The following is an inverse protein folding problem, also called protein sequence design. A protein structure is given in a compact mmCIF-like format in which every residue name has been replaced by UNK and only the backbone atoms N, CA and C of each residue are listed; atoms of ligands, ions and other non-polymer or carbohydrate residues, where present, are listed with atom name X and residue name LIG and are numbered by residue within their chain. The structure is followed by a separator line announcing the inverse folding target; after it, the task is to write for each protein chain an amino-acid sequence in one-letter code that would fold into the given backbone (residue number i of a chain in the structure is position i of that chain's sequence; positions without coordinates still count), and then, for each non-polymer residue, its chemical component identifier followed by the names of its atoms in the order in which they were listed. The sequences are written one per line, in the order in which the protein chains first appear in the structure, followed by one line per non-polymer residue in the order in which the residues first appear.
data_IF_917860759165
#
_entry.id   IF_917860759165
#
_cell.length_a   1.000
_cell.length_b   1.000
_cell.length_c   1.000
_cell.angle_alpha   90.00
_cell.angle_beta   90.00
_cell.angle_gamma   90.00
#
_symmetry.space_group_name_H-M   'P 1'
#
loop_
_entity.id
_entity.type
_entity.pdbx_description
1 polymer ?
#
# COMPACT_ATOMS: atom_id res chain seq x y z
N UNK A 1 1.81 -7.81 -20.34
CA UNK A 1 1.73 -6.82 -19.83
C UNK A 1 0.53 -5.84 -19.40
N UNK A 2 0.31 -5.14 -18.81
CA UNK A 2 -1.38 -4.88 -18.99
C UNK A 2 -1.07 -3.22 -18.65
N UNK A 3 -1.89 -2.82 -19.43
CA UNK A 3 -1.46 -0.96 -19.91
C UNK A 3 -2.67 -0.69 -20.47
N UNK A 4 -3.12 0.77 -20.01
CA UNK A 4 -3.76 1.80 -20.49
C UNK A 4 -5.38 1.14 -20.24
N UNK A 5 -5.73 0.66 -19.57
CA UNK A 5 -6.79 -0.07 -19.05
C UNK A 5 -7.83 1.15 -18.40
N UNK A 6 -9.36 1.28 -18.07
CA UNK A 6 -9.71 1.87 -16.89
C UNK A 6 -10.71 0.92 -16.82
N UNK A 7 -11.34 1.09 -15.65
CA UNK A 7 -12.42 0.66 -14.78
C UNK A 7 -13.27 2.15 -14.50
N UNK A 8 -14.31 2.05 -14.57
CA UNK A 8 -15.23 3.31 -14.98
C UNK A 8 -16.31 3.04 -13.81
N UNK A 9 -16.68 1.50 -13.01
CA UNK A 9 -17.67 1.29 -12.04
C UNK A 9 -17.10 1.18 -10.83
N UNK A 10 -15.99 1.93 -10.55
CA UNK A 10 -15.48 1.45 -9.17
C UNK A 10 -14.14 0.45 -9.02
N UNK A 11 -13.95 -0.37 -9.71
CA UNK A 11 -13.10 -1.39 -10.13
C UNK A 11 -11.66 -1.02 -10.13
N UNK A 12 -10.68 -2.26 -10.07
CA UNK A 12 -9.40 -2.03 -10.56
C UNK A 12 -9.23 -1.86 -11.72
N UNK A 13 -8.27 -1.07 -11.67
CA UNK A 13 -7.87 -0.10 -13.64
C UNK A 13 -7.34 -1.79 -14.26
N UNK A 14 -6.20 -2.32 -13.76
CA UNK A 14 -5.24 -3.66 -13.99
C UNK A 14 -5.45 -4.65 -14.13
N UNK A 15 -4.97 -5.18 -12.72
CA UNK A 15 -5.43 -6.51 -12.26
C UNK A 15 -6.23 -6.45 -10.97
N UNK A 16 -7.34 -7.32 -10.96
CA UNK A 16 -8.28 -7.33 -10.14
C UNK A 16 -8.02 -8.99 -9.56
N UNK A 17 -7.95 -9.57 -8.57
CA UNK A 17 -7.57 -10.87 -7.83
C UNK A 17 -8.36 -11.22 -6.47
N UNK A 18 -9.11 -11.85 -7.01
CA UNK A 18 -10.56 -11.92 -6.06
C UNK A 18 -10.18 -13.10 -5.54
N UNK A 19 -10.98 -13.33 -4.38
CA UNK A 19 -11.08 -14.96 -3.46
C UNK A 19 -9.22 -15.26 -3.19
N UNK A 20 -9.30 -16.07 -1.93
CA UNK A 20 -8.16 -16.86 -1.45
C UNK A 20 -7.40 -17.92 -2.56
N UNK A 21 -6.37 -17.15 -2.76
CA UNK A 21 -5.80 -17.69 -3.93
C UNK A 21 -4.40 -17.24 -3.76
N UNK A 22 -3.60 -18.09 -3.69
CA UNK A 22 -1.96 -17.34 -3.93
C UNK A 22 -1.91 -16.90 -5.25
N UNK A 23 -1.63 -15.92 -5.32
CA UNK A 23 -1.47 -15.23 -7.29
C UNK A 23 0.18 -15.20 -7.13
N UNK A 24 0.53 -14.96 -7.88
CA UNK A 24 2.35 -14.73 -8.76
C UNK A 24 2.17 -14.47 -9.72
N UNK A 25 2.86 -13.19 -9.79
CA UNK A 25 2.99 -12.33 -11.32
C UNK A 25 4.69 -12.21 -10.92
N UNK A 26 5.23 -12.60 -11.59
CA UNK A 26 6.86 -12.56 -12.24
C UNK A 26 7.14 -11.94 -13.77
N UNK A 27 7.39 -10.73 -13.73
CA UNK A 27 8.29 -9.81 -14.96
C UNK A 27 6.76 -9.35 -15.40
N UNK A 28 6.28 -8.68 -14.66
CA UNK A 28 4.74 -8.06 -15.20
C UNK A 28 5.09 -6.62 -15.09
N UNK A 29 4.76 -5.96 -16.16
CA UNK A 29 4.19 -4.32 -16.19
C UNK A 29 2.73 -4.56 -16.51
N UNK A 30 2.50 -3.53 -15.30
CA UNK A 30 1.37 -2.94 -14.50
C UNK A 30 1.43 -1.38 -15.23
N UNK A 31 1.24 -1.09 -16.45
CA UNK A 31 1.45 0.23 -16.45
C UNK A 31 0.24 1.43 -16.84
N UNK A 32 0.51 2.75 -16.14
CA UNK A 32 -0.87 3.58 -17.02
C UNK A 32 -2.70 3.56 -17.17
N UNK A 33 -2.79 2.02 -15.96
CA UNK A 33 -4.57 1.86 -15.58
C UNK A 33 -5.25 2.55 -14.50
N UNK A 34 -6.14 3.16 -15.01
CA UNK A 34 -7.31 3.65 -13.77
C UNK A 34 -8.26 3.09 -13.23
N UNK A 35 -8.48 2.96 -12.24
CA UNK A 35 -9.67 2.62 -11.75
C UNK A 35 -10.19 3.28 -10.58
N UNK A 36 -11.57 3.04 -10.12
CA UNK A 36 -11.83 4.08 -9.31
C UNK A 36 -11.66 3.57 -7.81
N UNK A 37 -11.13 2.53 -7.51
CA UNK A 37 -10.86 1.87 -6.32
C UNK A 37 -9.37 1.80 -6.11
N UNK A 38 -8.78 1.16 -7.28
CA UNK A 38 -7.48 0.59 -7.22
C UNK A 38 -7.18 1.22 -8.77
N UNK A 39 -5.75 1.97 -9.02
CA UNK A 39 -5.07 1.90 -10.51
C UNK A 39 -4.60 0.91 -10.91
N UNK A 40 -3.75 0.19 -10.17
CA UNK A 40 -2.67 -1.03 -10.91
C UNK A 40 -3.36 -2.34 -10.48
N UNK A 41 -3.18 -2.53 -9.51
CA UNK A 41 -3.19 -4.09 -9.04
C UNK A 41 -4.36 -4.22 -7.67
N UNK A 42 -5.05 -4.81 -7.82
CA UNK A 42 -5.66 -5.45 -6.37
C UNK A 42 -6.50 -6.58 -5.80
N UNK A 43 -6.09 -6.73 -5.17
CA UNK A 43 -5.71 -8.43 -4.36
C UNK A 43 -7.24 -7.99 -3.17
N UNK A 44 -7.72 -8.88 -2.77
CA UNK A 44 -8.87 -9.07 -1.84
C UNK A 44 -9.73 -8.08 -1.81
N UNK A 45 -9.83 -7.08 -3.19
CA UNK A 45 -11.02 -5.86 -3.05
C UNK A 45 -12.76 -6.79 -3.87
N UNK A 46 -13.06 -6.29 -2.34
CA UNK A 46 -14.88 -7.11 -2.62
C UNK A 46 -15.76 -6.09 -3.07
N UNK A 47 -16.46 -5.88 -3.59
CA UNK A 47 -17.71 -5.15 -4.27
C UNK A 47 -18.70 -5.58 -3.46
N UNK A 48 -18.97 -6.77 -2.64
CA UNK A 48 -20.40 -7.48 -2.18
C UNK A 48 -19.63 -8.25 -0.82
N UNK A 49 -20.30 -7.30 0.19
CA UNK A 49 -20.02 -7.79 1.75
C UNK A 49 -21.22 -8.81 1.59
N UNK A 50 -21.48 -10.11 1.59
CA UNK A 50 -22.90 -10.59 2.12
C UNK A 50 -22.60 -12.07 2.11
N UNK A 51 -21.79 -12.74 1.69
CA UNK A 51 -21.29 -14.38 1.52
C UNK A 51 -21.08 -14.63 2.60
N UNK A 52 -20.44 -14.73 3.74
CA UNK A 52 -20.23 -15.42 5.17
C UNK A 52 -18.95 -16.40 4.71
N UNK A 53 -18.34 -16.30 3.50
CA UNK A 53 -17.46 -17.04 3.33
C UNK A 53 -16.46 -16.83 4.29
N UNK A 54 -15.82 -18.09 4.76
CA UNK A 54 -14.51 -17.87 5.73
C UNK A 54 -13.21 -18.18 4.08
N UNK A 55 -12.70 -16.90 3.30
CA UNK A 55 -12.06 -16.86 2.94
C UNK A 55 -10.59 -16.35 3.28
N UNK A 56 -10.27 -18.00 3.23
CA UNK A 56 -9.20 -18.60 4.22
C UNK A 56 -7.91 -17.74 3.50
N UNK A 57 -6.54 -17.67 4.40
CA UNK A 57 -5.19 -16.95 4.20
C UNK A 57 -4.40 -16.95 2.60
N UNK A 58 -4.77 -15.56 1.47
CA UNK A 58 -4.48 -15.27 -0.15
C UNK A 58 -3.01 -14.56 0.12
N UNK A 59 -2.58 -15.02 -0.52
CA UNK A 59 -1.19 -14.13 -0.77
C UNK A 59 -0.70 -13.57 -2.23
N UNK A 60 -0.65 -12.46 -2.38
CA UNK A 60 0.51 -12.02 -3.64
C UNK A 60 1.36 -11.97 -3.73
N UNK A 61 2.27 -12.86 -4.66
CA UNK A 61 4.00 -13.04 -4.69
C UNK A 61 4.40 -12.45 -5.97
N UNK A 62 5.28 -11.20 -5.94
CA UNK A 62 5.47 -10.09 -7.10
C UNK A 62 6.81 -10.40 -6.90
N UNK A 63 7.79 -11.33 -8.64
CA UNK A 63 9.07 -11.04 -7.89
C UNK A 63 9.15 -9.78 -9.82
N UNK A 64 10.02 -8.90 -9.75
CA UNK A 64 10.23 -7.84 -11.22
C UNK A 64 9.09 -7.12 -11.49
N UNK A 65 8.03 -6.92 -10.50
CA UNK A 65 6.66 -6.51 -11.25
C UNK A 65 6.95 -4.77 -11.63
N UNK A 66 6.70 -4.45 -12.76
CA UNK A 66 6.46 -2.83 -12.67
C UNK A 66 5.50 -2.20 -12.48
N UNK A 67 5.02 -1.44 -11.55
CA UNK A 67 3.79 -1.08 -11.54
C UNK A 67 3.96 0.78 -11.48
N UNK A 68 3.60 1.13 -12.63
CA UNK A 68 3.55 2.49 -13.11
C UNK A 68 2.46 3.36 -13.72
N UNK A 69 2.79 4.91 -13.21
CA UNK A 69 1.87 5.48 -13.94
C UNK A 69 0.27 5.29 -13.74
N UNK A 70 0.05 4.50 -12.64
CA UNK A 70 -1.74 4.03 -12.37
C UNK A 70 -2.31 4.48 -11.41
N UNK A 71 -3.74 4.84 -11.92
CA UNK A 71 -4.16 6.43 -10.84
C UNK A 71 -5.70 5.15 -10.36
N UNK A 72 -5.96 5.37 -8.88
CA UNK A 72 -7.15 4.99 -8.09
C UNK A 72 -7.59 6.76 -8.03
N UNK A 73 -9.01 6.68 -8.70
CA UNK A 73 -9.38 7.91 -8.99
C UNK A 73 -9.78 8.42 -7.53
N UNK A 74 -10.88 7.63 -7.10
CA UNK A 74 -11.44 7.61 -5.79
C UNK A 74 -10.64 6.83 -4.45
N UNK A 75 -10.27 5.84 -5.02
CA UNK A 75 -9.90 4.84 -3.68
C UNK A 75 -8.28 4.90 -3.19
N UNK A 76 -7.78 4.03 -2.92
CA UNK A 76 -6.08 3.62 -2.52
C UNK A 76 -5.67 2.50 -3.31
N UNK A 77 -4.03 3.05 -3.28
CA UNK A 77 -3.41 2.22 -4.13
C UNK A 77 -3.49 2.24 -5.01
N UNK A 78 -2.62 3.34 -5.50
CA UNK A 78 -2.73 3.66 -7.15
C UNK A 78 -1.79 2.73 -8.12
N UNK A 79 -0.80 2.14 -7.59
CA UNK A 79 0.03 1.03 -8.03
C UNK A 79 -0.24 -0.13 -7.68
N UNK A 80 -0.53 -0.45 -6.03
CA UNK A 80 -1.42 -1.76 -5.82
C UNK A 80 -2.40 -1.57 -4.35
N UNK A 81 -3.27 -2.17 -4.11
CA UNK A 81 -4.17 -2.22 -2.61
C UNK A 81 -3.85 -4.04 -2.75
N UNK A 82 -3.63 -4.03 -1.16
CA UNK A 82 -3.99 -5.05 -0.57
C UNK A 82 -5.31 -5.28 0.35
N UNK A 83 -6.18 -6.15 0.50
CA UNK A 83 -7.34 -5.57 1.05
C UNK A 83 -7.66 -6.80 1.51
N UNK A 84 -7.06 -8.23 1.95
CA UNK A 84 -7.39 -9.63 2.45
C UNK A 84 -6.76 -9.92 3.51
N UNK A 85 -7.71 -10.97 4.30
CA UNK A 85 -7.03 -11.95 5.54
C UNK A 85 -5.26 -13.02 4.72
N UNK A 86 -4.45 -12.05 4.52
CA UNK A 86 -2.76 -12.14 4.40
C UNK A 86 -2.08 -11.73 3.59
N UNK A 87 -1.47 -11.84 3.07
CA UNK A 87 -0.13 -10.93 2.40
C UNK A 87 0.23 -10.23 1.05
N UNK A 88 1.05 -9.35 0.80
CA UNK A 88 1.62 -9.21 -0.01
C UNK A 88 3.51 -9.49 0.06
N UNK A 89 3.95 -9.94 -0.38
CA UNK A 89 5.88 -10.20 -0.47
C UNK A 89 5.85 -9.05 -2.10
N UNK A 90 6.80 -8.52 -1.79
CA UNK A 90 7.42 -7.87 -2.85
C UNK A 90 8.91 -8.25 -3.51
N UNK A 91 9.30 -8.47 -4.27
CA UNK A 91 10.54 -8.63 -4.77
C UNK A 91 11.26 -8.06 -5.82
N UNK A 92 12.15 -7.18 -5.81
CA UNK A 92 12.82 -6.42 -7.41
C UNK A 92 11.82 -5.87 -7.75
N UNK A 93 10.72 -5.11 -7.03
CA UNK A 93 9.65 -4.33 -8.18
C UNK A 93 10.09 -2.78 -7.72
N UNK A 94 9.52 -2.48 -8.88
CA UNK A 94 9.54 -0.88 -8.89
C UNK A 94 7.77 -0.37 -9.06
N UNK A 95 7.70 0.66 -8.23
CA UNK A 95 6.45 0.76 -7.85
C UNK A 95 6.51 2.40 -8.35
N UNK A 96 6.54 3.18 -8.97
CA UNK A 96 6.40 4.51 -9.82
C UNK A 96 5.56 5.36 -10.16
N UNK A 97 5.51 6.56 -9.97
CA UNK A 97 4.67 7.56 -10.40
C UNK A 97 2.95 7.48 -10.70
N UNK A 98 2.78 6.41 -9.65
CA UNK A 98 1.35 5.80 -9.09
C UNK A 98 0.03 7.04 -8.60
N UNK A 99 -1.05 7.34 -8.55
CA UNK A 99 -1.69 8.16 -8.04
C UNK A 99 -2.78 7.36 -6.94
N UNK A 100 -3.25 8.04 -5.91
CA UNK A 100 -4.58 7.28 -5.10
C UNK A 100 -4.69 8.64 -4.35
N UNK A 101 -5.50 8.12 -3.02
CA UNK A 101 -6.40 8.80 -2.13
C UNK A 101 -5.33 8.31 -0.82
N UNK A 102 -5.19 7.56 -0.42
CA UNK A 102 -3.97 6.61 0.14
C UNK A 102 -3.40 5.94 -0.30
N UNK A 103 -2.00 6.28 0.28
CA UNK A 103 -0.72 4.67 -0.68
C UNK A 103 -0.69 5.38 -2.53
N UNK A 104 -0.34 6.00 -2.80
CA UNK A 104 0.19 6.81 -4.44
C UNK A 104 0.25 5.50 -4.53
N UNK A 105 1.35 4.69 -4.24
CA UNK A 105 2.24 3.73 -4.89
C UNK A 105 1.48 2.58 -3.74
N UNK A 106 1.57 2.24 -2.86
CA UNK A 106 1.22 0.83 -2.15
C UNK A 106 0.22 1.31 -1.03
N UNK A 107 -0.97 0.36 -1.31
CA UNK A 107 -1.92 0.46 0.00
C UNK A 107 -2.10 -0.62 0.55
N UNK A 108 -2.09 -1.08 1.89
CA UNK A 108 -2.20 -1.90 2.37
C UNK A 108 -3.08 -1.90 3.55
N UNK A 109 -4.26 -2.86 4.14
CA UNK A 109 -5.19 -2.55 4.76
C UNK A 109 -5.80 -3.97 5.15
N UNK A 110 -7.14 -4.00 6.23
CA UNK A 110 -7.65 -5.34 6.51
C UNK A 110 -6.82 -6.24 6.79
N UNK A 111 -5.88 -6.10 7.52
CA UNK A 111 -5.29 -7.79 8.47
C UNK A 111 -4.05 -8.01 7.35
N UNK A 112 -3.96 -7.63 6.53
CA UNK A 112 -2.81 -8.02 5.65
C UNK A 112 -1.66 -7.92 5.88
N UNK A 113 -0.40 -8.40 5.48
CA UNK A 113 0.95 -8.57 5.82
C UNK A 113 1.44 -8.02 4.92
N UNK A 114 2.66 -6.80 4.93
CA UNK A 114 3.50 -7.04 3.86
C UNK A 114 5.31 -7.08 3.56
N UNK A 115 5.19 -7.72 2.93
CA UNK A 115 7.57 -8.18 2.58
C UNK A 115 7.81 -7.39 1.69
N UNK A 116 8.11 -6.41 1.70
CA UNK A 116 9.43 -5.90 0.64
C UNK A 116 10.74 -6.00 0.51
N UNK A 117 11.21 -6.42 -0.18
CA UNK A 117 12.75 -6.97 -0.37
C UNK A 117 13.28 -6.17 -1.65
N UNK A 118 14.31 -5.45 -1.77
CA UNK A 118 14.79 -5.01 -3.05
C UNK A 118 14.26 -4.01 -3.91
N UNK A 119 13.05 -3.36 -3.54
CA UNK A 119 11.99 -2.84 -4.54
C UNK A 119 12.45 -1.36 -4.23
N UNK A 120 11.93 -0.56 -5.22
CA UNK A 120 11.88 1.02 -5.68
C UNK A 120 10.67 1.50 -5.69
N UNK A 121 10.28 2.53 -4.80
CA UNK A 121 8.70 2.92 -4.32
C UNK A 121 8.70 4.49 -4.31
N UNK A 122 9.13 4.99 -6.01
CA UNK A 122 9.32 6.68 -6.56
C UNK A 122 7.98 7.60 -7.32
N UNK A 123 8.20 8.35 -6.58
CA UNK A 123 7.03 9.63 -7.56
C UNK A 123 6.08 9.35 -7.42
N UNK A 124 5.42 8.33 -6.23
CA UNK A 124 3.94 8.20 -6.61
C UNK A 124 3.17 9.33 -4.94
N UNK A 125 1.60 9.55 -5.58
CA UNK A 125 1.00 11.07 -4.86
C UNK A 125 0.05 10.43 -3.87
N UNK A 126 -0.02 10.75 -3.09
CA UNK A 126 -1.04 10.42 -2.16
C UNK A 126 -1.86 11.46 -1.83
N UNK A 127 -3.38 11.89 -2.07
CA UNK A 127 -4.01 13.47 -1.98
C UNK A 127 -3.86 13.15 0.03
N UNK A 128 -3.62 12.01 0.39
CA UNK A 128 -4.25 12.32 1.91
C UNK A 128 -3.04 11.60 2.55
N UNK A 129 -2.36 10.69 2.69
CA UNK A 129 -1.65 9.91 2.94
C UNK A 129 -0.56 8.59 2.40
N UNK A 130 0.33 8.45 2.60
CA UNK A 130 1.26 7.63 2.07
C UNK A 130 1.36 7.67 0.56
N UNK A 131 2.18 8.82 0.09
CA UNK A 131 2.83 9.26 -1.22
C UNK A 131 3.10 7.63 -1.73
N UNK A 132 4.50 6.82 -1.16
CA UNK A 132 4.68 5.80 -1.39
C UNK A 132 4.51 5.01 -0.91
N UNK A 133 4.02 4.52 0.29
CA UNK A 133 3.39 3.38 1.18
C UNK A 133 2.36 3.79 2.15
N UNK A 134 0.90 3.59 2.14
CA UNK A 134 0.09 3.64 3.31
C UNK A 134 0.06 2.16 3.79
N UNK A 135 -0.04 1.81 5.18
CA UNK A 135 -0.68 0.78 5.60
C UNK A 135 -0.91 0.94 7.14
N UNK A 136 -2.51 0.72 7.19
CA UNK A 136 -3.29 1.02 8.55
C UNK A 136 -3.78 -0.88 8.86
N UNK A 137 -2.96 -2.02 8.68
CA UNK A 137 -3.16 -3.30 8.95
C UNK A 137 -2.63 -3.17 10.60
N UNK A 138 -3.17 -3.86 11.16
CA UNK A 138 -2.22 -4.75 12.31
C UNK A 138 -1.19 -5.54 12.68
N UNK A 139 -0.78 -6.21 11.28
CA UNK A 139 0.62 -6.75 10.78
C UNK A 139 1.68 -6.16 10.53
N UNK A 140 2.92 -6.71 10.77
CA UNK A 140 4.53 -5.82 10.53
C UNK A 140 4.29 -5.15 8.83
N UNK A 141 4.44 -4.35 8.73
CA UNK A 141 5.81 -4.22 7.64
C UNK A 141 7.12 -4.59 7.63
N UNK A 142 7.26 -6.04 6.89
CA UNK A 142 8.59 -6.12 6.96
C UNK A 142 9.49 -5.82 5.57
N UNK A 143 10.18 -4.81 6.33
CA UNK A 143 11.33 -4.53 4.83
C UNK A 143 12.79 -5.26 5.01
N UNK A 144 13.38 -5.88 3.96
CA UNK A 144 14.42 -6.53 3.79
C UNK A 144 14.84 -5.94 2.65
N UNK A 145 16.68 -6.36 2.32
CA UNK A 145 17.63 -6.29 1.58
C UNK A 145 17.08 -4.76 1.56
N UNK A 146 17.31 -4.27 0.39
CA UNK A 146 18.07 -2.83 -0.16
C UNK A 146 16.19 -1.86 -1.13
N UNK A 147 15.50 -1.44 0.35
CA UNK A 147 14.67 -0.90 -0.09
C UNK A 147 14.61 0.61 -0.33
N UNK A 148 14.25 1.41 -1.20
CA UNK A 148 14.24 2.95 -1.62
C UNK A 148 12.50 3.44 -1.77
N UNK A 149 12.70 4.02 -0.90
CA UNK A 149 11.23 4.88 -0.84
C UNK A 149 11.42 6.51 -1.00
N UNK A 150 11.11 6.85 -2.08
CA UNK A 150 11.78 8.37 -2.50
C UNK A 150 10.91 9.27 -3.43
N UNK A 151 11.11 10.56 -3.11
CA UNK A 151 10.43 11.50 -4.47
C UNK A 151 8.64 11.40 -4.16
N UNK A 152 8.57 10.81 -2.98
CA UNK A 152 7.17 10.43 -3.15
C UNK A 152 6.57 11.69 -2.27
N UNK A 153 4.96 11.99 -2.49
CA UNK A 153 3.99 13.34 -2.16
C UNK A 153 2.83 12.81 -1.81
N UNK A 154 2.61 13.56 0.29
CA UNK A 154 1.56 13.22 0.26
C UNK A 154 0.90 14.58 1.91
N UNK A 155 -0.32 14.37 2.05
CA UNK A 155 -0.62 15.49 3.15
C UNK A 155 0.47 15.05 4.37
N UNK A 156 0.57 13.46 4.78
CA UNK A 156 0.93 13.17 5.36
C UNK A 156 1.65 12.03 5.45
N UNK A 157 2.81 11.55 6.12
CA UNK A 157 3.48 10.82 5.49
C UNK A 157 4.16 9.88 4.13
N UNK A 158 4.52 11.14 3.60
CA UNK A 158 5.06 11.12 2.42
C UNK A 158 5.74 9.43 1.35
N UNK A 159 6.55 9.50 2.34
CA UNK A 159 7.14 8.15 1.74
C UNK A 159 6.49 6.86 2.58
N UNK A 160 6.46 6.72 3.79
CA UNK A 160 5.27 5.75 4.33
C UNK A 160 4.63 6.86 5.50
N UNK A 161 3.28 6.31 5.64
CA UNK A 161 2.56 6.49 6.56
C UNK A 161 1.99 5.10 7.18
N UNK A 162 1.96 5.20 8.50
CA UNK A 162 1.94 4.12 9.28
C UNK A 162 1.18 4.23 10.15
N UNK A 163 -0.48 4.15 9.57
CA UNK A 163 -1.75 4.47 10.69
C UNK A 163 -2.68 4.03 10.67
N UNK A 164 -3.19 3.44 12.04
CA UNK A 164 -4.52 2.91 12.38
C UNK A 164 -5.67 3.88 11.75
N UNK A 165 -6.54 4.04 11.12
CA UNK A 165 -7.65 4.81 11.04
C UNK A 165 -8.64 4.10 11.84
N UNK A 166 -9.65 5.31 12.66
CA UNK A 166 -11.29 4.28 13.20
C UNK A 166 -12.21 4.18 12.16
N UNK A 167 -12.59 2.87 12.26
CA UNK A 167 -14.07 3.15 11.43
C UNK A 167 -14.73 4.30 10.99
N UNK A 168 -14.88 4.64 9.53
CA UNK A 168 -15.33 6.06 9.36
C UNK A 168 -14.20 6.81 9.49
N UNK A 169 -13.05 7.06 9.51
CA UNK A 169 -12.53 8.01 9.95
C UNK A 169 -11.56 8.09 7.98
N UNK A 170 -11.59 9.10 7.86
CA UNK A 170 -11.18 9.60 6.81
C UNK A 170 -10.05 10.78 6.28
N UNK A 171 -9.15 10.51 7.88
CA UNK A 171 -8.16 11.52 7.39
C UNK A 171 -6.88 10.60 8.92
N UNK A 172 -5.61 10.64 8.13
CA UNK A 172 -4.76 9.95 9.01
C UNK A 172 -4.58 11.13 10.15
N UNK A 173 -4.01 10.72 11.35
CA UNK A 173 -4.01 11.59 12.63
C UNK A 173 -5.78 11.81 13.40
N UNK A 174 -6.62 11.15 12.78
CA UNK A 174 -7.76 10.90 13.98
C UNK A 174 -7.10 10.50 15.46
N UNK A 175 -7.36 10.92 16.43
CA UNK A 175 -7.03 9.78 17.82
C UNK A 175 -7.90 8.51 17.49
N UNK A 176 -7.27 7.68 17.60
CA UNK A 176 -7.92 6.37 18.37
C UNK A 176 -7.67 6.09 19.55
N UNK A 177 -8.54 7.00 20.35
CA UNK A 177 -8.35 6.35 21.68
C UNK A 177 -8.53 5.37 22.89
N UNK A 178 -8.91 4.16 21.73
CA UNK A 178 -9.94 3.17 22.07
C UNK A 178 -9.48 1.91 21.50
N UNK A 179 -8.16 2.22 20.76
CA UNK A 179 -7.89 0.91 19.26
C UNK A 179 -6.38 0.59 19.72
N UNK A 180 -6.32 -1.08 19.90
CA UNK A 180 -4.77 -1.98 19.93
C UNK A 180 -3.83 -0.54 18.80
N UNK A 181 -2.84 -0.33 19.85
CA UNK A 181 -1.32 0.18 19.38
C UNK A 181 -1.20 -0.71 17.98
N UNK A 182 -0.29 -0.14 16.87
CA UNK A 182 -0.04 -1.13 15.80
C UNK A 182 1.39 -1.96 16.21
N UNK A 183 1.20 -2.97 15.56
CA UNK A 183 2.27 -3.79 15.47
C UNK A 183 3.60 -3.15 15.03
N UNK A 184 4.63 -3.87 15.46
CA UNK A 184 6.26 -3.68 15.27
C UNK A 184 6.60 -3.20 13.79
N UNK A 185 7.45 -2.56 13.53
CA UNK A 185 7.84 -2.06 12.29
C UNK A 185 9.04 -2.42 12.00
N UNK A 186 9.54 -3.67 11.36
CA UNK A 186 10.78 -4.14 11.06
C UNK A 186 11.52 -3.50 10.31
N UNK A 187 12.45 -2.14 10.26
CA UNK A 187 13.17 -1.69 9.36
C UNK A 187 14.44 -2.39 9.16
N UNK A 188 14.83 -3.89 8.03
CA UNK A 188 15.81 -4.11 7.61
C UNK A 188 17.21 -2.84 7.37
N UNK A 189 17.99 -3.34 8.05
CA UNK A 189 19.24 -2.37 7.74
C UNK A 189 19.62 -1.73 6.83
N UNK A 190 18.90 -1.66 5.73
CA UNK A 190 18.92 -0.54 4.24
C UNK A 190 17.93 0.08 3.69
N UNK A 191 16.98 -0.03 4.71
CA UNK A 191 15.51 0.89 3.77
C UNK A 191 16.13 2.60 3.78
N UNK A 192 15.82 3.27 3.06
CA UNK A 192 16.13 4.72 2.22
C UNK A 192 14.95 5.58 2.00
N UNK A 193 14.66 6.73 3.32
CA UNK A 193 13.32 7.22 2.53
C UNK A 193 13.95 9.09 2.35
N UNK A 194 14.07 8.76 0.57
CA UNK A 194 14.81 10.10 0.60
C UNK A 194 13.65 11.01 -0.31
N UNK A 195 13.87 12.29 -0.04
CA UNK A 195 13.21 13.83 -0.82
C UNK A 195 11.49 13.19 -1.12
N UNK A 196 11.08 12.72 -0.22
CA UNK A 196 9.72 12.93 -0.10
C UNK A 196 9.42 13.85 0.85
N UNK A 197 8.17 14.36 0.40
CA UNK A 197 7.72 15.81 0.51
C UNK A 197 5.81 15.30 1.21
N UNK A 198 5.79 15.85 2.55
CA UNK A 198 4.76 15.62 3.35
C UNK A 198 4.16 17.16 3.20
N UNK A 199 2.94 17.48 2.88
CA UNK A 199 2.20 19.00 3.34
C UNK A 199 1.95 19.25 4.45
N UNK A 200 1.68 18.23 5.23
CA UNK A 200 1.38 18.19 6.70
C UNK A 200 2.25 17.67 8.16
N UNK A 201 2.82 16.51 7.47
CA UNK A 201 3.74 16.04 8.84
C UNK A 201 4.08 14.63 7.95
N UNK A 202 5.62 14.61 8.33
CA UNK A 202 6.50 13.40 7.85
C UNK A 202 6.97 13.21 6.85
N UNK A 203 8.01 13.58 6.25
CA UNK A 203 8.16 13.70 5.00
C UNK A 203 8.34 12.38 4.55
N UNK A 204 9.30 11.75 5.57
CA UNK A 204 10.00 10.18 5.35
C UNK A 204 9.16 9.39 5.71
N UNK A 205 8.57 9.68 6.93
CA UNK A 205 7.45 8.33 7.62
C UNK A 205 6.92 9.08 8.60
N UNK A 206 5.25 8.89 8.40
CA UNK A 206 4.55 9.55 9.37
C UNK A 206 4.18 8.24 10.33
N UNK A 207 3.78 8.18 12.00
CA UNK A 207 4.10 6.93 12.92
C UNK A 207 2.24 7.49 13.22
N UNK A 208 0.89 7.23 13.41
CA UNK A 208 0.12 7.88 14.04
C UNK A 208 -0.34 6.31 14.93
N UNK A 209 -1.07 6.13 15.80
CA UNK A 209 -1.25 5.23 16.79
C UNK A 209 -0.25 3.70 16.80
N UNK A 210 1.33 3.92 17.12
CA UNK A 210 1.96 3.03 17.47
C UNK A 210 2.64 2.82 18.45
N UNK A 211 2.60 1.73 18.93
CA UNK A 211 2.54 1.42 20.43
C UNK A 211 4.42 1.62 20.68
N UNK A 212 5.21 2.74 20.95
CA UNK A 212 6.36 3.24 21.60
C UNK A 212 7.14 2.05 22.14
N UNK A 213 6.90 1.31 22.95
CA UNK A 213 7.48 -0.10 23.11
C UNK A 213 7.89 -0.95 21.82
N UNK A 214 7.92 -1.18 20.66
CA UNK A 214 7.36 -2.26 19.59
C UNK A 214 8.07 -1.60 18.02
N UNK A 215 8.17 0.08 18.26
CA UNK A 215 8.78 0.70 17.35
C UNK A 215 10.51 0.43 17.47
N UNK A 216 11.07 -0.14 16.43
CA UNK A 216 12.00 -0.31 16.83
C UNK A 216 12.93 0.26 15.35
N UNK A 217 13.06 1.46 15.56
CA UNK A 217 14.01 1.97 14.01
C UNK A 217 15.46 1.48 14.38
N UNK A 218 16.42 0.61 14.09
CA UNK A 218 17.71 0.08 14.52
C UNK A 218 18.46 1.15 13.37
#
# INVERSE_FOLDING_TARGET
RVTGNTARGGGVGGIEIVLSVDARLDSVLVHGNTGGMTGGIGFGIFNDLETGLDIGEGWIMMTNVTMSSNTAVHGDGGGLCIMAIGGGVLRGCTVSGNRGVRGGGLAIAEGAKLEVHDCTVDQNEAEKCGGGLFHSSELPVEVGGDVSISGNTANFGAGMCLSRLAPGSNMCGAEADEYPLMTTVEFGAALSLERNVAIIAGGGMYLNCVNPRQATID
#
